data_IF_443561293803
#
_entry.id   IF_443561293803
#
_cell.length_a   1.000
_cell.length_b   1.000
_cell.length_c   1.000
_cell.angle_alpha   90.00
_cell.angle_beta   90.00
_cell.angle_gamma   90.00
#
_symmetry.space_group_name_H-M   'P 1'
#
loop_
_entity.id
_entity.type
_entity.pdbx_description
1 polymer ?
#
# COMPACT_ATOMS: atom_id res chain seq x y z
N UNK A 1 49.33 -0.63 -7.03
CA UNK A 1 48.90 -1.52 -6.58
C UNK A 1 48.50 -0.98 -5.25
N UNK A 2 47.37 -0.44 -5.41
CA UNK A 2 46.45 0.34 -4.13
C UNK A 2 45.58 -0.33 -3.08
N UNK A 3 45.81 0.33 -1.78
CA UNK A 3 45.41 -0.02 -1.20
C UNK A 3 43.62 -0.28 -1.02
N UNK A 4 43.47 -1.65 -0.32
CA UNK A 4 42.21 -1.80 -0.25
C UNK A 4 42.05 -1.52 1.45
N UNK A 5 40.94 -0.68 1.26
CA UNK A 5 40.78 -0.03 3.00
C UNK A 5 39.55 -1.62 3.52
N UNK A 6 39.47 -1.23 5.05
CA UNK A 6 39.39 -2.26 6.06
C UNK A 6 37.54 -2.11 5.81
N UNK A 7 36.83 -1.27 4.95
CA UNK A 7 35.27 -0.94 4.74
C UNK A 7 35.37 -1.96 3.32
N UNK A 8 35.91 -2.83 2.37
CA UNK A 8 35.87 -3.30 2.13
C UNK A 8 35.86 -5.03 2.47
N UNK A 9 36.11 -5.36 3.42
CA UNK A 9 36.67 -6.70 3.88
C UNK A 9 34.42 -6.79 4.60
N UNK A 10 34.22 -5.69 5.40
CA UNK A 10 32.58 -6.03 6.01
C UNK A 10 32.23 -6.22 5.16
N UNK A 11 31.69 -5.92 3.68
CA UNK A 11 30.77 -5.97 2.71
C UNK A 11 30.60 -7.62 2.40
N UNK A 12 32.10 -8.46 2.49
CA UNK A 12 32.17 -10.29 1.82
C UNK A 12 31.66 -10.60 3.01
N UNK A 13 31.29 -10.01 4.52
CA UNK A 13 31.47 -11.65 5.51
C UNK A 13 29.82 -11.46 6.22
N UNK A 14 28.77 -10.88 5.22
CA UNK A 14 27.71 -10.97 5.29
C UNK A 14 26.92 -11.73 4.36
N UNK A 15 27.55 -12.07 3.34
CA UNK A 15 27.23 -13.57 2.29
C UNK A 15 26.99 -14.84 2.84
N UNK A 16 27.72 -14.95 3.96
CA UNK A 16 28.04 -16.40 4.35
C UNK A 16 26.82 -17.18 5.39
N UNK A 17 25.77 -16.43 6.02
CA UNK A 17 24.92 -16.96 7.32
C UNK A 17 23.52 -17.23 6.26
N UNK A 18 23.41 -16.78 4.73
CA UNK A 18 21.70 -17.55 4.54
C UNK A 18 21.78 -18.92 3.74
N UNK A 19 23.18 -19.34 3.59
CA UNK A 19 23.37 -21.04 3.31
C UNK A 19 23.39 -22.25 4.48
N UNK A 20 22.60 -21.70 5.83
CA UNK A 20 22.45 -23.10 6.58
C UNK A 20 20.99 -23.51 7.43
N UNK A 21 20.33 -24.55 7.12
CA UNK A 21 18.72 -24.30 7.58
C UNK A 21 19.29 -24.55 9.38
N UNK A 22 19.02 -23.34 9.87
CA UNK A 22 18.91 -23.50 11.26
C UNK A 22 18.01 -23.79 11.60
N UNK A 23 16.86 -25.05 12.42
CA UNK A 23 15.95 -24.86 12.95
C UNK A 23 15.51 -24.26 14.17
N UNK A 24 14.80 -23.04 14.12
CA UNK A 24 14.35 -22.37 15.05
C UNK A 24 12.95 -22.74 15.94
N UNK A 25 13.46 -24.19 16.28
CA UNK A 25 12.00 -24.80 17.54
C UNK A 25 12.96 -24.70 18.53
N UNK A 26 12.29 -24.04 19.53
CA UNK A 26 12.98 -24.08 20.93
C UNK A 26 13.71 -22.36 21.45
N UNK A 27 13.11 -21.33 21.59
CA UNK A 27 13.61 -20.74 22.70
C UNK A 27 11.88 -20.56 23.63
N UNK A 28 12.10 -20.86 24.38
CA UNK A 28 10.91 -20.78 25.55
C UNK A 28 10.80 -18.99 25.88
N UNK A 29 9.37 -18.22 25.69
CA UNK A 29 9.10 -17.46 25.89
C UNK A 29 8.85 -17.22 27.63
N UNK A 30 9.61 -16.80 28.28
CA UNK A 30 9.37 -16.53 30.02
C UNK A 30 8.62 -15.68 30.32
N UNK A 31 7.41 -15.34 29.40
CA UNK A 31 6.25 -14.10 30.06
C UNK A 31 4.78 -15.15 29.32
N UNK A 32 4.39 -16.18 30.57
CA UNK A 32 2.75 -16.61 30.26
C UNK A 32 2.65 -16.44 32.09
N UNK A 33 1.84 -15.69 32.84
CA UNK A 33 1.07 -15.68 33.39
C UNK A 33 1.14 -14.34 34.10
N UNK A 34 -0.16 -13.34 33.82
CA UNK A 34 -0.83 -12.35 34.86
C UNK A 34 -2.35 -12.17 33.95
N UNK A 35 -3.18 -13.04 34.57
CA UNK A 35 -4.40 -13.16 33.73
C UNK A 35 -4.72 -11.15 34.68
N UNK A 36 -5.13 -10.59 33.74
CA UNK A 36 -5.90 -9.12 33.66
C UNK A 36 -7.57 -9.13 33.18
N UNK A 37 -8.60 -8.68 33.94
CA UNK A 37 -10.03 -8.72 33.47
C UNK A 37 -9.99 -8.04 32.83
N UNK A 38 -10.77 -8.09 31.71
CA UNK A 38 -11.14 -7.17 30.43
C UNK A 38 -12.41 -6.30 31.01
N UNK A 39 -12.24 -5.56 30.59
CA UNK A 39 -13.39 -3.94 30.88
C UNK A 39 -14.43 -4.23 29.69
N UNK A 40 -15.81 -4.73 29.95
CA UNK A 40 -16.94 -4.28 29.49
C UNK A 40 -17.04 -2.78 28.19
N UNK A 41 -16.75 -2.78 27.21
CA UNK A 41 -17.07 -1.64 26.23
C UNK A 41 -15.85 -1.47 25.25
N UNK A 42 -15.87 -2.08 24.88
CA UNK A 42 -14.84 -1.73 23.74
C UNK A 42 -14.94 -2.53 22.25
N UNK A 43 -15.79 -2.62 20.99
CA UNK A 43 -15.70 -2.95 19.74
C UNK A 43 -14.67 -3.70 19.42
N UNK A 44 -13.93 -4.98 19.43
CA UNK A 44 -12.87 -5.31 18.80
C UNK A 44 -12.72 -4.63 17.26
N UNK A 45 -11.16 -4.14 17.21
CA UNK A 45 -10.79 -3.83 15.64
C UNK A 45 -11.78 -4.49 14.52
N UNK A 46 -12.22 -3.16 13.74
CA UNK A 46 -12.67 -3.55 12.52
C UNK A 46 -11.38 -3.26 11.50
N UNK A 47 -12.21 -5.14 10.49
CA UNK A 47 -10.98 -4.41 9.41
C UNK A 47 -11.33 -3.73 8.07
N UNK A 48 -10.39 -3.02 7.59
CA UNK A 48 -10.97 -2.57 5.90
C UNK A 48 -11.71 -3.31 5.70
N UNK A 49 -13.33 -3.36 5.23
CA UNK A 49 -13.72 -3.75 3.56
C UNK A 49 -13.55 -3.27 2.57
N UNK A 50 -12.38 -3.20 1.82
CA UNK A 50 -12.14 -2.15 0.96
C UNK A 50 -13.22 -1.67 0.14
N UNK A 51 -13.32 -0.57 -0.05
CA UNK A 51 -14.61 -0.03 -0.88
C UNK A 51 -15.27 -0.59 -1.70
N UNK A 52 -14.36 -1.64 -2.28
CA UNK A 52 -14.28 -1.82 -3.67
C UNK A 52 -15.36 -2.79 -4.11
N UNK A 53 -16.03 -2.45 -5.42
CA UNK A 53 -16.73 -3.10 -6.38
C UNK A 53 -15.72 -4.30 -7.09
N UNK A 54 -14.57 -4.23 -6.42
CA UNK A 54 -13.15 -5.18 -7.08
C UNK A 54 -13.61 -6.64 -6.72
N UNK A 55 -13.07 -7.50 -7.71
CA UNK A 55 -12.83 -8.75 -7.23
C UNK A 55 -12.29 -9.24 -5.74
N UNK A 56 -12.60 -10.28 -5.62
CA UNK A 56 -11.67 -10.56 -4.53
C UNK A 56 -10.85 -11.79 -5.48
N UNK A 57 -9.39 -11.79 -5.24
CA UNK A 57 -8.18 -12.86 -6.01
C UNK A 57 -7.62 -13.46 -5.12
N UNK A 58 -7.42 -14.96 -5.47
CA UNK A 58 -6.86 -15.93 -4.36
C UNK A 58 -5.49 -15.29 -4.43
N UNK A 59 -4.88 -15.52 -3.13
CA UNK A 59 -3.65 -15.19 -2.32
C UNK A 59 -2.87 -15.78 -2.48
N UNK A 60 -2.49 -16.91 -3.14
CA UNK A 60 -2.02 -17.79 -4.15
C UNK A 60 -1.54 -17.64 -5.65
N UNK A 61 -2.22 -16.73 -5.74
CA UNK A 61 -2.03 -16.18 -8.01
C UNK A 61 -0.72 -16.20 -8.30
N UNK A 62 -0.58 -16.25 -9.21
CA UNK A 62 0.62 -16.51 -9.94
C UNK A 62 1.39 -15.16 -9.67
N UNK A 63 2.64 -15.38 -9.23
CA UNK A 63 3.94 -14.21 -9.60
C UNK A 63 3.86 -13.22 -11.16
N UNK A 64 3.08 -11.96 -11.13
CA UNK A 64 3.60 -11.34 -12.32
C UNK A 64 5.33 -11.23 -12.58
N UNK A 65 5.28 -11.54 -13.82
CA UNK A 65 7.29 -11.13 -14.48
C UNK A 65 7.79 -12.81 -14.25
N UNK A 66 7.18 -13.70 -14.07
CA UNK A 66 7.83 -14.95 -13.80
C UNK A 66 7.04 -15.65 -14.18
N UNK A 67 5.88 -16.03 -14.59
CA UNK A 67 5.12 -16.49 -15.32
C UNK A 67 5.01 -16.89 -17.00
N UNK A 68 5.39 -17.73 -18.31
CA UNK A 68 5.16 -17.53 -19.55
C UNK A 68 3.54 -17.54 -20.05
N UNK A 69 2.83 -18.09 -19.03
CA UNK A 69 1.25 -18.85 -19.08
C UNK A 69 0.38 -17.56 -18.92
N UNK A 70 -0.11 -17.21 -20.41
CA UNK A 70 -1.08 -16.31 -19.87
C UNK A 70 -2.36 -16.57 -18.66
N UNK A 71 -2.22 -15.82 -18.16
CA UNK A 71 -2.84 -15.90 -16.51
C UNK A 71 -4.27 -14.91 -17.04
N UNK A 72 -5.15 -16.34 -17.47
CA UNK A 72 -6.87 -15.51 -17.78
C UNK A 72 -7.40 -14.81 -16.60
N UNK A 73 -7.26 -13.60 -16.40
CA UNK A 73 -8.07 -12.89 -15.47
C UNK A 73 -7.55 -11.32 -15.48
N UNK A 74 -7.90 -10.39 -16.53
CA UNK A 74 -7.47 -8.89 -16.15
C UNK A 74 -7.49 -8.42 -15.06
N UNK A 75 -8.02 -8.57 -13.78
CA UNK A 75 -8.35 -8.25 -12.66
C UNK A 75 -7.37 -9.04 -11.31
N UNK A 76 -6.97 -9.88 -11.68
CA UNK A 76 -6.40 -10.51 -10.38
C UNK A 76 -4.96 -10.90 -11.36
N UNK A 77 -4.52 -10.43 -11.73
CA UNK A 77 -2.63 -10.33 -12.67
C UNK A 77 -2.42 -9.23 -13.06
N UNK A 78 -1.12 -8.67 -12.88
CA UNK A 78 -1.06 -7.54 -12.61
C UNK A 78 0.37 -7.85 -14.09
N UNK A 79 -0.10 -7.65 -15.29
CA UNK A 79 0.16 -7.20 -17.04
C UNK A 79 -0.22 -6.27 -17.41
N UNK A 80 0.72 -5.46 -18.37
CA UNK A 80 1.65 -5.97 -19.09
C UNK A 80 2.92 -4.98 -17.98
N UNK A 81 2.50 -4.09 -16.99
CA UNK A 81 3.51 -3.57 -15.84
C UNK A 81 3.62 -4.34 -14.22
N UNK A 82 4.18 -5.72 -14.56
CA UNK A 82 4.21 -6.29 -13.92
C UNK A 82 5.19 -6.62 -13.00
N UNK A 83 6.11 -5.11 -12.66
CA UNK A 83 7.21 -5.02 -11.64
C UNK A 83 6.72 -3.74 -11.41
N UNK A 84 6.03 -3.86 -9.85
CA UNK A 84 5.48 -2.50 -9.07
C UNK A 84 7.08 -1.78 -8.50
N UNK A 85 7.64 -0.81 -8.67
CA UNK A 85 7.93 0.10 -8.24
C UNK A 85 7.08 0.84 -6.71
N UNK A 86 7.52 1.05 -5.50
CA UNK A 86 7.22 1.95 -4.80
C UNK A 86 8.23 2.88 -4.66
N UNK A 87 8.35 4.06 -5.14
CA UNK A 87 9.29 5.43 -4.95
C UNK A 87 9.15 6.16 -4.09
N UNK A 88 10.48 6.56 -3.64
CA UNK A 88 10.36 7.42 -2.13
C UNK A 88 11.16 8.60 -2.62
N UNK A 89 11.16 9.84 -1.96
CA UNK A 89 12.09 10.61 -1.60
C UNK A 89 12.49 10.80 -0.26
N UNK A 90 14.11 11.52 -0.12
CA UNK A 90 14.67 11.62 0.36
C UNK A 90 14.83 13.55 0.51
N UNK A 91 14.34 14.47 0.80
CA UNK A 91 14.59 15.57 0.77
C UNK A 91 14.45 16.52 2.24
N UNK A 92 15.68 17.06 2.33
CA UNK A 92 15.92 17.85 3.67
C UNK A 92 15.45 18.52 3.58
N UNK A 93 14.72 19.25 2.26
CA UNK A 93 13.69 20.85 2.93
C UNK A 93 12.60 20.70 2.73
N UNK A 94 11.90 19.80 1.83
CA UNK A 94 10.53 19.20 1.53
C UNK A 94 9.70 18.42 2.36
N UNK A 95 9.09 19.04 3.42
CA UNK A 95 8.82 17.94 4.71
C UNK A 95 7.94 18.87 5.28
N UNK A 96 7.10 18.08 5.83
CA UNK A 96 5.80 18.36 6.88
C UNK A 96 6.08 18.64 8.54
N UNK A 97 5.72 19.30 9.11
CA UNK A 97 6.58 19.58 10.46
C UNK A 97 6.41 18.40 11.24
N UNK A 98 7.51 18.16 12.06
CA UNK A 98 7.57 17.01 12.75
C UNK A 98 7.56 15.62 11.70
N UNK A 99 8.22 15.85 10.56
CA UNK A 99 8.52 14.84 9.28
C UNK A 99 9.64 14.86 8.58
N UNK A 100 10.66 15.51 9.44
CA UNK A 100 11.90 16.15 8.66
C UNK A 100 12.82 14.73 8.63
N UNK A 101 12.45 13.75 9.18
CA UNK A 101 13.65 12.71 9.77
C UNK A 101 12.62 11.57 8.68
N UNK A 102 11.75 11.62 7.80
CA UNK A 102 10.85 10.53 7.21
C UNK A 102 11.25 10.77 5.78
N UNK A 103 11.46 9.47 4.73
CA UNK A 103 11.48 9.53 3.47
C UNK A 103 9.76 9.54 3.25
N UNK A 104 9.40 10.59 2.25
CA UNK A 104 8.35 10.61 1.64
C UNK A 104 8.33 10.09 0.26
N UNK A 105 6.80 10.06 -0.05
CA UNK A 105 6.15 9.08 -0.66
C UNK A 105 6.72 9.83 -2.34
N UNK A 106 7.35 9.42 -3.36
CA UNK A 106 6.75 9.37 -5.18
C UNK A 106 6.13 9.05 -5.50
N UNK A 107 5.44 8.06 -5.56
CA UNK A 107 4.86 7.21 -6.39
C UNK A 107 4.91 5.67 -6.46
N UNK A 108 3.92 5.20 -7.00
CA UNK A 108 3.74 3.34 -7.40
C UNK A 108 3.62 3.59 -8.70
N UNK A 109 4.63 3.30 -9.19
CA UNK A 109 4.77 2.86 -10.82
C UNK A 109 4.78 1.48 -11.27
N UNK A 110 3.68 1.08 -12.17
CA UNK A 110 3.87 -0.66 -12.94
C UNK A 110 4.79 -0.30 -14.14
N UNK A 111 6.19 -1.01 -13.81
CA UNK A 111 7.27 -1.14 -15.23
C UNK A 111 6.46 -2.43 -15.78
N UNK A 112 6.99 -2.84 -17.04
CA UNK A 112 7.12 -3.67 -17.94
C UNK A 112 8.16 -4.97 -17.38
N UNK A 113 7.89 -5.77 -17.57
CA UNK A 113 9.08 -6.80 -17.08
C UNK A 113 10.34 -6.29 -17.58
N UNK A 114 10.65 -5.79 -18.88
CA UNK A 114 11.77 -5.71 -19.56
C UNK A 114 12.61 -4.61 -18.95
N UNK A 115 12.05 -4.03 -18.28
CA UNK A 115 12.82 -2.70 -18.04
C UNK A 115 11.78 -1.64 -18.14
N UNK A 116 11.28 -1.12 -19.41
CA UNK A 116 10.51 -0.08 -19.57
C UNK A 116 9.32 0.32 -19.31
N UNK A 117 8.48 1.35 -19.02
CA UNK A 117 7.34 1.76 -18.91
C UNK A 117 5.97 2.40 -19.85
N UNK A 118 4.94 2.29 -19.46
CA UNK A 118 3.61 2.77 -19.91
C UNK A 118 3.49 4.25 -18.99
N UNK A 119 2.92 5.10 -19.63
CA UNK A 119 2.42 6.28 -19.20
C UNK A 119 1.21 6.80 -19.65
N UNK A 120 0.23 7.16 -19.01
CA UNK A 120 -1.22 7.89 -18.69
C UNK A 120 -1.71 7.34 -20.06
N UNK A 121 -2.04 6.07 -19.35
CA UNK A 121 -2.39 4.86 -20.29
C UNK A 121 -4.57 4.82 -19.83
N UNK A 122 -5.36 4.75 -20.87
CA UNK A 122 -6.54 4.55 -20.81
C UNK A 122 -7.79 3.94 -20.13
N UNK A 123 -6.64 2.87 -19.37
CA UNK A 123 -7.74 1.94 -18.70
C UNK A 123 -8.35 2.31 -17.59
N UNK A 124 -8.26 3.69 -17.19
CA UNK A 124 -9.30 3.95 -16.26
C UNK A 124 -9.47 5.74 -16.21
N UNK A 125 -10.10 6.59 -16.15
CA UNK A 125 -10.30 8.22 -16.44
C UNK A 125 -9.35 8.80 -15.72
N UNK A 126 -8.74 9.65 -16.27
CA UNK A 126 -7.26 10.41 -15.72
C UNK A 126 -8.66 11.87 -14.50
N UNK A 127 -8.08 12.48 -14.03
CA UNK A 127 -8.67 13.10 -12.53
C UNK A 127 -7.91 14.48 -12.51
N UNK A 128 -8.75 15.53 -11.71
CA UNK A 128 -7.82 16.73 -11.53
C UNK A 128 -8.24 17.28 -10.33
N UNK A 129 -8.74 16.29 -9.51
CA UNK A 129 -9.62 16.57 -8.16
C UNK A 129 -8.90 15.14 -7.25
N UNK A 130 -8.44 15.25 -7.40
CA UNK A 130 -7.75 13.29 -6.60
C UNK A 130 -8.26 13.73 -5.21
N UNK A 131 -7.45 14.44 -4.17
CA UNK A 131 -8.15 15.11 -2.69
C UNK A 131 -9.77 15.38 -2.77
N UNK A 132 -10.53 15.90 -3.54
CA UNK A 132 -11.85 15.69 -3.58
C UNK A 132 -11.97 14.06 -3.93
N UNK A 133 -12.13 13.45 -4.82
CA UNK A 133 -12.67 12.10 -4.96
C UNK A 133 -12.29 11.24 -3.66
N UNK A 134 -11.29 11.70 -2.98
CA UNK A 134 -10.63 10.69 -1.86
C UNK A 134 -12.09 10.68 -0.56
N UNK A 135 -12.36 12.32 -0.29
CA UNK A 135 -12.98 13.28 0.63
C UNK A 135 -14.32 12.73 0.13
N UNK A 136 -14.92 12.68 -0.67
CA UNK A 136 -15.96 12.09 -0.73
C UNK A 136 -16.04 10.55 -0.91
N UNK A 137 -14.81 9.74 -1.00
CA UNK A 137 -15.87 8.27 -0.47
C UNK A 137 -14.91 8.28 0.95
N UNK A 138 -15.38 8.75 1.82
CA UNK A 138 -14.72 9.75 3.28
C UNK A 138 -13.37 8.76 3.27
N UNK A 139 -12.00 9.20 2.32
CA UNK A 139 -10.93 9.25 3.22
C UNK A 139 -9.70 10.27 3.44
N UNK A 140 -10.67 11.01 3.97
CA UNK A 140 -10.17 12.16 4.65
C UNK A 140 -8.54 12.04 5.43
N UNK A 141 -8.68 10.91 5.98
CA UNK A 141 -7.34 10.17 6.69
C UNK A 141 -6.57 10.07 6.02
N UNK A 142 -6.60 9.46 4.80
CA UNK A 142 -5.84 9.18 4.06
C UNK A 142 -5.06 10.69 3.30
N UNK A 143 -6.00 11.53 2.79
CA UNK A 143 -5.60 12.71 2.67
C UNK A 143 -4.80 13.68 3.23
N UNK A 144 -5.30 13.01 4.13
CA UNK A 144 -3.84 14.03 5.87
C UNK A 144 -2.54 13.50 5.72
N UNK A 145 -2.87 11.85 5.23
CA UNK A 145 -1.30 10.99 5.78
C UNK A 145 -1.14 11.29 4.20
N UNK A 146 -1.04 11.85 3.16
CA UNK A 146 -0.47 12.34 2.00
C UNK A 146 -0.59 13.39 2.25
N UNK A 147 -0.99 14.91 2.66
CA UNK A 147 -0.48 15.95 2.73
C UNK A 147 0.91 15.89 4.02
N UNK A 148 1.25 14.96 4.85
CA UNK A 148 2.27 14.72 5.57
C UNK A 148 3.30 14.19 4.75
N UNK A 149 3.25 13.15 4.21
CA UNK A 149 4.07 12.04 3.08
C UNK A 149 4.35 12.18 1.89
N UNK A 150 3.44 12.66 1.38
CA UNK A 150 3.26 12.78 -0.32
C UNK A 150 3.40 14.13 -0.69
N UNK A 151 4.40 14.61 -0.65
CA UNK A 151 4.58 16.24 -0.97
C UNK A 151 5.35 16.81 -2.30
N UNK A 152 4.54 17.55 -2.87
CA UNK A 152 4.98 18.27 -3.89
C UNK A 152 6.81 18.74 -3.45
N UNK A 153 7.53 18.83 -4.40
CA UNK A 153 8.63 19.78 -4.20
C UNK A 153 8.37 20.88 -5.09
N UNK A 154 7.17 21.35 -5.84
CA UNK A 154 6.93 22.36 -6.54
C UNK A 154 5.58 22.55 -6.60
N UNK A 155 4.62 23.62 -6.19
CA UNK A 155 3.25 23.58 -6.18
C UNK A 155 2.60 23.24 -5.58
N UNK A 156 1.58 23.01 -5.47
CA UNK A 156 0.39 22.33 -4.74
C UNK A 156 0.82 20.57 -4.62
N UNK A 157 0.28 19.64 -3.38
CA UNK A 157 0.16 18.77 -3.56
C UNK A 157 -0.53 18.15 -4.40
N UNK A 158 -2.09 18.49 -4.80
CA UNK A 158 -2.87 18.34 -5.70
C UNK A 158 -2.21 17.88 -6.86
N UNK A 159 -1.45 18.88 -7.61
CA UNK A 159 -0.63 18.07 -8.73
C UNK A 159 0.28 17.34 -8.83
N UNK A 160 1.21 16.88 -7.21
CA UNK A 160 1.83 16.00 -7.72
C UNK A 160 0.74 14.41 -7.78
N UNK A 161 -0.05 14.52 -7.04
CA UNK A 161 -0.98 13.64 -6.65
C UNK A 161 -1.85 13.51 -8.27
N UNK A 162 -2.22 14.58 -8.77
CA UNK A 162 -2.98 14.30 -9.82
C UNK A 162 -1.71 13.61 -11.00
N UNK A 163 -0.76 14.42 -11.23
CA UNK A 163 0.39 13.91 -11.89
C UNK A 163 0.71 12.02 -11.81
N UNK A 164 0.88 11.38 -10.61
CA UNK A 164 1.12 10.75 -10.09
C UNK A 164 -0.32 9.37 -10.47
N UNK A 165 -1.02 9.73 -10.57
CA UNK A 165 -2.39 9.03 -10.68
C UNK A 165 -2.93 8.67 -12.21
N UNK A 166 -2.63 10.23 -12.69
CA UNK A 166 -3.09 10.02 -14.41
C UNK A 166 -1.31 9.18 -14.95
N UNK A 167 -0.57 9.69 -14.88
CA UNK A 167 0.86 9.12 -15.33
C UNK A 167 0.87 7.51 -14.83
N UNK A 168 0.60 7.04 -13.88
CA UNK A 168 0.64 5.84 -13.40
C UNK A 168 0.15 4.86 -12.88
N UNK A 169 -0.96 5.44 -12.11
CA UNK A 169 -2.05 4.68 -11.20
C UNK A 169 -3.09 4.40 -12.61
N UNK A 170 -3.03 5.21 -14.36
CA UNK A 170 -3.74 4.84 -14.88
C UNK A 170 -3.38 3.72 -15.72
N UNK A 171 -2.09 3.16 -15.71
CA UNK A 171 -1.56 1.93 -16.67
C UNK A 171 -1.38 0.58 -15.83
N UNK A 172 -1.90 0.60 -14.23
CA UNK A 172 -2.01 -0.49 -13.54
C UNK A 172 -3.31 -1.27 -14.19
N UNK A 173 -3.33 -2.10 -14.54
CA UNK A 173 -4.36 -3.01 -15.30
C UNK A 173 -5.66 -3.50 -14.34
N UNK A 174 -4.90 -3.85 -13.40
CA UNK A 174 -6.06 -4.54 -12.60
C UNK A 174 -6.94 -3.26 -11.60
N UNK A 175 -6.30 -1.97 -11.85
CA UNK A 175 -7.40 -0.68 -11.30
C UNK A 175 -8.47 -0.09 -12.88
N UNK A 176 -8.46 -0.77 -13.79
CA UNK A 176 -8.86 -0.74 -14.53
C UNK A 176 -10.60 -0.40 -14.27
N UNK A 177 -11.50 0.28 -14.79
CA UNK A 177 -12.73 0.38 -14.37
C UNK A 177 -13.78 -0.84 -14.69
N UNK A 178 -13.22 -1.69 -15.96
CA UNK A 178 -13.96 -3.14 -15.99
C UNK A 178 -13.59 -4.23 -14.58
N UNK A 179 -12.79 -4.31 -13.72
CA UNK A 179 -12.64 -4.31 -12.48
C UNK A 179 -13.41 -4.52 -11.55
N UNK A 180 -14.33 -3.14 -11.56
CA UNK A 180 -14.99 -2.61 -10.32
C UNK A 180 -16.24 -3.04 -11.20
N UNK A 181 -16.96 -4.31 -10.13
CA UNK A 181 -18.96 -4.21 -10.11
C UNK A 181 -19.24 -3.14 -9.75
N UNK A 182 -20.48 -2.90 -10.05
CA UNK A 182 -21.61 -1.72 -9.74
C UNK A 182 -22.63 -2.13 -8.64
N UNK A 183 -22.55 -3.17 -8.90
CA UNK A 183 -23.53 -3.86 -7.47
C UNK A 183 -22.66 -4.71 -6.41
N UNK A 184 -21.47 -4.13 -6.32
CA UNK A 184 -20.40 -4.53 -5.76
C UNK A 184 -20.08 -3.37 -4.68
N UNK A 185 -20.33 -2.04 -5.16
CA UNK A 185 -20.07 -1.03 -4.38
C UNK A 185 -21.25 -1.10 -3.90
N UNK A 186 -21.16 -0.74 -2.11
CA UNK A 186 -22.60 -0.34 -1.24
C UNK A 186 -22.76 1.14 -1.64
N UNK A 187 -21.95 1.33 -2.20
CA UNK A 187 -21.93 3.59 -2.26
C UNK A 187 -21.85 3.39 -4.15
N UNK A 188 -22.89 4.27 -4.81
CA UNK A 188 -22.76 4.99 -6.08
C UNK A 188 -21.90 5.25 -6.67
N UNK A 189 -20.59 5.00 -6.35
CA UNK A 189 -19.43 5.16 -6.45
C UNK A 189 -18.75 4.88 -7.83
N UNK A 190 -18.29 6.04 -8.85
CA UNK A 190 -17.93 6.00 -10.07
C UNK A 190 -16.56 4.88 -10.27
N UNK A 191 -16.81 3.62 -10.90
CA UNK A 191 -15.60 3.05 -10.65
C UNK A 191 -13.52 3.50 -10.78
N UNK A 192 -13.97 4.53 -11.67
CA UNK A 192 -12.77 4.91 -11.35
C UNK A 192 -12.29 5.70 -10.87
N UNK A 193 -13.53 6.69 -9.39
CA UNK A 193 -13.04 7.05 -8.24
C UNK A 193 -12.62 6.04 -7.39
N UNK A 194 -13.50 4.99 -7.37
CA UNK A 194 -12.87 3.94 -6.28
C UNK A 194 -11.50 3.11 -6.78
N UNK A 195 -11.05 3.59 -8.24
CA UNK A 195 -9.66 2.89 -8.30
C UNK A 195 -8.69 3.68 -8.18
N UNK A 196 -9.07 5.17 -8.29
CA UNK A 196 -7.99 6.21 -7.26
C UNK A 196 -7.80 5.86 -6.09
N UNK A 197 -9.37 5.76 -5.26
CA UNK A 197 -8.91 5.35 -4.07
C UNK A 197 -8.11 4.16 -3.43
N UNK A 198 -8.30 2.86 -4.47
CA UNK A 198 -7.35 2.00 -3.75
C UNK A 198 -5.79 2.02 -4.53
N UNK A 199 -5.50 3.06 -5.69
CA UNK A 199 -4.44 3.17 -5.89
C UNK A 199 -3.71 4.50 -4.81
N UNK A 200 -3.94 4.92 -4.12
CA UNK A 200 -3.73 5.75 -3.00
C UNK A 200 -3.63 5.35 -1.75
N UNK A 201 -4.59 4.35 -1.13
CA UNK A 201 -4.64 3.44 -0.26
C UNK A 201 -3.14 2.47 -0.16
N UNK A 202 -3.26 1.78 -1.15
CA UNK A 202 -2.39 1.00 -1.70
C UNK A 202 -0.83 1.51 -1.62
N UNK A 203 -0.40 2.57 -2.27
CA UNK A 203 0.89 3.39 -1.85
C UNK A 203 1.27 3.92 -1.04
N UNK A 204 0.00 3.99 -0.29
CA UNK A 204 0.24 5.65 1.72
C UNK A 204 0.29 3.83 2.53
N UNK A 205 -0.02 2.87 2.31
CA UNK A 205 -0.05 1.56 2.78
C UNK A 205 1.29 0.92 2.81
N UNK A 206 1.70 0.91 1.64
CA UNK A 206 3.12 0.27 1.54
C UNK A 206 4.31 0.83 1.96
N UNK A 207 4.10 2.44 1.81
CA UNK A 207 5.21 3.40 2.79
C UNK A 207 5.42 3.40 4.03
N UNK A 208 4.16 3.12 4.88
CA UNK A 208 4.01 3.29 6.35
C UNK A 208 4.01 2.04 6.74
N UNK A 209 4.10 0.79 5.90
CA UNK A 209 3.64 -0.40 6.36
C UNK A 209 2.77 -0.86 7.21
N UNK A 210 1.46 0.69 7.51
CA UNK A 210 0.31 0.53 8.17
C UNK A 210 -0.99 0.73 7.50
N UNK A 211 -1.63 -0.19 6.94
CA UNK A 211 -2.47 0.08 6.27
C UNK A 211 -3.65 1.42 6.92
N UNK A 212 -3.57 2.36 6.16
CA UNK A 212 -4.78 3.71 6.69
C UNK A 212 -5.66 2.88 6.95
N UNK A 213 -6.73 3.02 7.15
CA UNK A 213 -8.50 2.67 7.34
C UNK A 213 -8.64 3.46 6.54
N UNK A 214 -9.60 3.20 5.27
CA UNK A 214 -10.68 4.13 4.69
C UNK A 214 -12.09 3.64 5.29
N UNK A 215 -12.34 4.64 5.75
CA UNK A 215 -13.74 4.14 6.66
C UNK A 215 -14.67 3.70 5.79
N UNK A 216 -15.25 2.58 6.17
CA UNK A 216 -16.33 1.83 5.91
C UNK A 216 -17.74 2.50 5.32
N UNK A 217 -18.11 2.52 4.04
CA UNK A 217 -19.91 3.00 4.29
C UNK A 217 -20.48 2.46 5.35
N UNK A 218 -21.60 3.77 4.95
CA UNK A 218 -23.22 3.09 6.69
C UNK A 218 -23.86 1.88 6.17
N UNK A 219 -23.21 0.61 6.38
CA UNK A 219 -23.83 -0.18 6.16
C UNK A 219 -23.06 -1.51 6.62
N UNK A 220 -23.51 -2.29 7.51
CA UNK A 220 -23.28 -3.22 8.34
C UNK A 220 -23.11 -4.88 7.42
N UNK A 221 -21.72 -5.28 7.50
CA UNK A 221 -21.94 -6.53 7.21
C UNK A 221 -20.27 -7.07 8.58
N UNK A 222 -20.74 -8.42 8.86
CA UNK A 222 -19.95 -9.04 9.55
C UNK A 222 -19.10 -10.19 8.72
N UNK A 223 -17.68 -9.77 9.21
CA UNK A 223 -17.05 -10.28 7.92
C UNK A 223 -16.63 -11.70 8.97
N UNK A 224 -15.66 -12.76 8.18
CA UNK A 224 -15.28 -13.80 8.00
C UNK A 224 -13.96 -13.93 7.90
N UNK A 225 -13.42 -13.38 8.54
CA UNK A 225 -11.99 -13.58 8.75
C UNK A 225 -10.98 -14.06 9.40
N UNK A 226 -10.11 -14.73 8.97
CA UNK A 226 -9.18 -15.79 10.19
C UNK A 226 -8.67 -15.10 11.13
N UNK A 227 -8.86 -15.71 12.20
CA UNK A 227 -8.67 -15.56 13.25
C UNK A 227 -7.04 -15.15 13.37
N UNK A 228 -6.36 -15.36 12.76
CA UNK A 228 -4.64 -15.08 13.04
C UNK A 228 -4.28 -13.71 12.23
N UNK A 229 -5.39 -12.67 11.66
CA UNK A 229 -4.74 -11.67 10.69
C UNK A 229 -5.05 -10.57 12.26
N UNK A 230 -4.01 -10.34 12.71
CA UNK A 230 -3.98 -9.21 13.70
C UNK A 230 -3.13 -8.17 13.00
N UNK A 231 -3.88 -6.74 13.19
CA UNK A 231 -3.08 -5.89 13.38
C UNK A 231 -2.05 -5.34 14.55
N UNK A 232 -0.88 -4.49 14.41
CA UNK A 232 -0.75 -4.35 15.53
C UNK A 232 -1.33 -3.32 16.45
N UNK A 233 -1.41 -3.52 17.79
CA UNK A 233 -2.23 -2.13 18.29
C UNK A 233 -1.69 -0.75 18.99
N UNK A 234 -2.16 0.27 18.27
CA UNK A 234 -1.64 1.38 18.51
C UNK A 234 -1.65 1.93 20.03
N UNK A 235 -0.38 1.90 20.64
CA UNK A 235 -0.31 2.91 22.10
C UNK A 235 -0.71 4.08 21.52
N UNK A 236 -1.57 4.84 22.91
CA UNK A 236 -1.20 6.19 22.80
C UNK A 236 -0.27 6.60 23.22
N UNK A 237 0.43 7.70 22.74
CA UNK A 237 1.86 8.29 23.15
C UNK A 237 1.52 9.32 24.71
N UNK A 238 0.72 8.86 25.64
CA UNK A 238 0.84 9.19 27.42
C UNK A 238 1.34 8.16 27.89
N UNK A 239 2.29 7.32 27.46
CA UNK A 239 2.98 6.24 28.38
C UNK A 239 4.50 6.36 28.41
N UNK A 240 5.23 7.20 28.14
CA UNK A 240 6.59 7.35 27.73
C UNK A 240 6.76 8.10 29.63
#
# INVERSE_FOLDING_TARGET
>A
MAPQSLKAFLAYAGNLFSQLPASLNEIPNPFFSVGLEQPAGRPSGQCYIPLSGAPACPVDGPLSCHNSTPVAGDCCFIHPGGRMLLTQFWDDQVHAGGAEEDWTLHGLWPDLCDGGYDQFCNLVPQYKNISAILKAQGQSELVEFMDRYWLANRGANEGLWEHEWNKHGTCINTLAASCYSPAAAASSANPGELAVVDYFVRAGSLQSGEFVPAKDPPSRDAGNCAPWVRYMPKRSRREL
#
